data_IF_896654465911
#
_entry.id   IF_896654465911
#
_cell.length_a   1.000
_cell.length_b   1.000
_cell.length_c   1.000
_cell.angle_alpha   90.00
_cell.angle_beta   90.00
_cell.angle_gamma   90.00
#
_symmetry.space_group_name_H-M   'P 1'
#
loop_
_entity.id
_entity.type
_entity.pdbx_description
1 polymer ?
#
# COMPACT_ATOMS: atom_id res chain seq x y z
N UNK A 1 13.39 1.71 -12.20
CA UNK A 1 13.72 -0.14 -10.88
C UNK A 1 14.46 0.89 -9.46
N UNK A 2 13.72 0.75 -8.76
CA UNK A 2 14.36 1.30 -7.20
C UNK A 2 14.96 -0.09 -7.22
N UNK A 3 16.45 0.37 -6.55
CA UNK A 3 17.31 -0.30 -6.33
C UNK A 3 17.03 -1.17 -4.81
N UNK A 4 17.62 -2.41 -4.67
CA UNK A 4 17.22 -2.76 -3.28
C UNK A 4 17.61 -2.38 -1.74
N UNK A 5 19.16 -1.97 -2.20
CA UNK A 5 19.71 -0.89 -1.14
C UNK A 5 19.19 0.28 -0.97
N UNK A 6 18.46 1.18 -1.83
CA UNK A 6 17.73 2.02 -1.48
C UNK A 6 16.60 1.59 0.19
N UNK A 7 15.59 0.81 -0.54
CA UNK A 7 14.95 -0.15 0.88
C UNK A 7 15.44 0.05 1.99
N UNK A 8 16.88 -0.52 2.09
CA UNK A 8 17.52 -1.28 3.40
C UNK A 8 18.26 -0.18 3.86
N UNK A 9 18.85 1.30 3.18
CA UNK A 9 19.45 2.19 3.75
C UNK A 9 18.57 3.11 4.30
N UNK A 10 18.29 3.93 5.59
CA UNK A 10 17.38 4.64 6.42
C UNK A 10 17.23 6.11 5.96
N UNK A 11 19.48 6.43 5.61
CA UNK A 11 19.65 7.86 4.51
C UNK A 11 19.04 8.07 3.46
N UNK A 12 19.57 6.73 2.29
CA UNK A 12 18.95 6.74 1.00
C UNK A 12 17.07 6.50 0.90
N UNK A 13 16.60 5.95 1.78
CA UNK A 13 15.25 6.22 2.21
C UNK A 13 14.84 7.25 2.05
N UNK A 14 15.22 8.10 2.77
CA UNK A 14 14.87 9.16 3.44
C UNK A 14 14.80 10.14 1.84
N UNK A 15 15.82 10.08 1.17
CA UNK A 15 16.48 11.10 0.48
C UNK A 15 15.20 10.28 -0.82
N UNK A 16 14.68 9.53 -0.67
CA UNK A 16 13.48 8.88 -1.73
C UNK A 16 12.59 9.43 -1.47
N UNK A 17 12.16 9.52 -0.24
CA UNK A 17 10.91 9.75 0.58
C UNK A 17 10.53 11.46 0.67
N UNK A 18 11.81 12.06 0.90
CA UNK A 18 11.44 13.26 0.77
C UNK A 18 10.84 14.01 -1.21
N UNK A 19 10.66 12.67 -1.75
CA UNK A 19 10.74 12.86 -3.19
C UNK A 19 11.58 13.62 -4.11
N UNK A 20 12.62 13.36 -3.46
CA UNK A 20 13.97 13.43 -4.61
C UNK A 20 14.23 12.18 -5.38
N UNK A 21 14.48 12.52 -7.22
CA UNK A 21 14.51 11.62 -7.84
C UNK A 21 16.25 10.63 -7.64
N UNK A 22 15.84 9.63 -7.08
CA UNK A 22 17.20 8.63 -6.26
C UNK A 22 17.44 7.32 -7.17
N UNK A 23 18.80 7.05 -7.26
CA UNK A 23 19.37 6.33 -8.22
C UNK A 23 20.36 5.20 -7.54
N UNK A 24 20.46 4.21 -7.69
CA UNK A 24 22.00 3.44 -7.55
C UNK A 24 22.04 2.82 -8.95
N UNK A 25 23.08 3.48 -8.75
CA UNK A 25 24.29 3.02 -10.40
C UNK A 25 25.39 2.66 -10.03
N UNK A 26 25.87 1.26 -10.27
CA UNK A 26 27.30 0.86 -10.37
C UNK A 26 28.19 1.73 -9.36
N UNK A 27 27.82 1.60 -8.03
CA UNK A 27 28.13 2.03 -6.69
C UNK A 27 28.55 3.35 -6.65
N UNK A 28 27.00 4.12 -7.57
CA UNK A 28 27.13 5.60 -7.40
C UNK A 28 25.99 5.90 -6.24
N UNK A 29 25.64 6.98 -5.64
CA UNK A 29 24.61 7.36 -5.51
C UNK A 29 23.98 8.86 -6.37
N UNK A 30 22.73 8.29 -6.95
CA UNK A 30 22.75 9.46 -8.30
C UNK A 30 21.22 10.38 -7.79
N UNK A 31 21.21 11.93 -7.83
CA UNK A 31 20.09 12.69 -7.50
C UNK A 31 19.96 13.33 -9.26
N UNK A 32 18.63 12.72 -9.66
CA UNK A 32 18.31 13.59 -10.79
C UNK A 32 17.53 14.76 -10.67
N UNK A 33 17.36 15.45 -11.87
CA UNK A 33 16.21 16.29 -12.00
C UNK A 33 16.45 17.45 -11.10
N UNK A 34 17.97 17.93 -10.85
CA UNK A 34 18.42 19.00 -9.96
C UNK A 34 17.93 20.64 -10.79
N UNK A 35 17.60 21.10 -10.35
CA UNK A 35 17.82 22.74 -10.64
C UNK A 35 18.77 23.47 -10.82
N UNK A 36 19.30 23.88 -11.21
CA UNK A 36 20.46 24.86 -10.87
C UNK A 36 20.08 26.08 -12.12
N UNK A 37 20.99 27.25 -12.01
CA UNK A 37 21.10 28.11 -12.62
C UNK A 37 22.26 28.13 -13.56
N UNK A 38 22.11 28.73 -14.77
CA UNK A 38 23.16 28.60 -15.71
C UNK A 38 24.04 30.08 -16.27
N UNK A 39 25.34 30.36 -16.80
CA UNK A 39 25.61 31.49 -17.01
C UNK A 39 25.00 32.10 -17.51
N UNK A 40 23.93 32.07 -18.52
CA UNK A 40 23.01 32.62 -19.24
C UNK A 40 21.65 33.03 -18.41
N UNK A 41 21.76 32.68 -16.88
CA UNK A 41 20.73 33.33 -16.11
C UNK A 41 19.69 32.91 -15.60
N UNK A 42 19.32 31.38 -16.46
CA UNK A 42 18.07 30.48 -17.02
C UNK A 42 18.61 29.61 -15.86
N UNK A 43 17.08 28.97 -15.26
CA UNK A 43 17.25 27.46 -14.89
C UNK A 43 16.80 26.66 -15.42
N UNK A 44 17.72 25.67 -15.18
CA UNK A 44 17.74 24.19 -15.97
C UNK A 44 17.22 23.25 -14.82
N UNK A 45 16.75 22.24 -15.35
CA UNK A 45 16.18 21.13 -14.24
C UNK A 45 17.34 19.67 -14.70
N UNK A 46 18.07 19.83 -15.64
CA UNK A 46 18.36 18.33 -15.89
C UNK A 46 19.67 17.96 -15.43
N UNK A 47 20.13 19.03 -14.32
CA UNK A 47 21.15 18.20 -13.60
C UNK A 47 21.19 17.12 -12.79
N UNK A 48 22.34 16.68 -13.08
CA UNK A 48 22.61 15.31 -11.94
C UNK A 48 23.78 15.40 -11.35
N UNK A 49 23.24 15.19 -9.62
CA UNK A 49 24.18 15.12 -8.94
C UNK A 49 24.66 13.30 -8.48
N UNK A 50 25.69 13.13 -8.16
CA UNK A 50 26.30 12.14 -7.82
C UNK A 50 27.52 11.62 -7.06
N UNK A 51 27.24 11.27 -6.32
CA UNK A 51 28.37 10.62 -4.85
C UNK A 51 29.04 9.29 -5.16
N UNK A 52 30.16 8.74 -4.77
CA UNK A 52 30.48 7.34 -4.43
C UNK A 52 29.73 6.88 -3.81
N UNK A 53 29.22 5.83 -3.50
CA UNK A 53 28.38 4.93 -2.18
C UNK A 53 29.02 3.74 -1.79
N UNK A 54 29.62 4.53 -0.28
CA UNK A 54 30.17 3.54 0.28
C UNK A 54 29.24 2.62 1.07
N UNK A 55 29.42 1.19 0.95
CA UNK A 55 28.49 0.05 1.25
C UNK A 55 29.15 -0.16 3.04
N UNK A 56 28.23 -1.31 3.44
CA UNK A 56 29.04 -2.42 4.63
C UNK A 56 27.58 -3.28 4.56
N UNK A 57 27.84 -4.90 5.30
CA UNK A 57 26.82 -5.48 5.12
C UNK A 57 26.31 -5.69 6.73
N UNK A 58 25.07 -5.88 6.81
CA UNK A 58 23.99 -5.94 8.40
C UNK A 58 23.40 -7.47 7.88
N UNK A 59 23.29 -7.90 8.44
CA UNK A 59 22.47 -9.11 8.73
C UNK A 59 22.68 -9.77 7.35
N UNK A 60 23.55 -9.80 6.68
CA UNK A 60 23.94 -10.44 5.20
C UNK A 60 23.39 -9.85 4.12
N UNK A 61 22.55 -8.74 4.86
CA UNK A 61 22.30 -7.27 3.47
C UNK A 61 23.15 -6.35 3.28
N UNK A 62 23.60 -6.18 2.40
CA UNK A 62 23.98 -4.86 2.14
C UNK A 62 23.44 -3.29 2.31
N UNK A 63 23.53 -2.58 2.83
CA UNK A 63 23.18 -0.92 3.40
C UNK A 63 24.57 -0.31 3.13
N UNK A 64 23.97 1.23 3.01
CA UNK A 64 24.51 2.63 2.91
C UNK A 64 25.53 2.46 4.46
N UNK A 65 26.85 2.70 4.10
CA UNK A 65 28.21 3.17 4.95
C UNK A 65 27.91 4.75 5.41
N UNK A 66 28.66 5.32 6.01
CA UNK A 66 28.69 6.95 6.52
C UNK A 66 29.81 6.78 5.17
N UNK A 67 29.30 8.09 4.35
CA UNK A 67 30.40 8.92 3.24
C UNK A 67 31.94 8.92 3.60
N UNK A 68 32.84 7.92 3.14
CA UNK A 68 33.78 7.75 2.86
C UNK A 68 35.18 9.47 2.77
N UNK A 69 34.30 9.61 1.49
CA UNK A 69 34.63 11.06 0.60
C UNK A 69 33.28 11.82 1.09
N UNK A 70 34.17 13.10 0.84
CA UNK A 70 33.45 14.41 0.86
C UNK A 70 33.17 15.28 -0.84
N UNK A 71 33.58 14.42 -1.38
CA UNK A 71 33.61 14.86 -3.39
C UNK A 71 32.56 14.58 -3.85
N UNK A 72 31.63 14.70 -4.58
CA UNK A 72 30.35 14.71 -5.51
C UNK A 72 30.55 15.12 -6.92
N UNK A 73 30.51 14.54 -7.83
CA UNK A 73 30.09 14.74 -9.15
C UNK A 73 28.74 15.25 -9.50
N UNK A 74 29.17 16.25 -11.24
CA UNK A 74 28.21 17.05 -11.61
C UNK A 74 27.80 16.45 -13.02
N UNK A 75 26.74 15.90 -13.77
CA UNK A 75 26.69 16.09 -14.85
C UNK A 75 25.36 17.29 -15.52
N UNK A 76 26.08 18.40 -16.21
CA UNK A 76 25.40 19.32 -16.63
C UNK A 76 26.21 20.16 -16.87
N UNK A 77 25.67 21.69 -17.52
CA UNK A 77 26.54 22.88 -17.18
C UNK A 77 26.74 23.16 -16.00
N UNK A 78 27.82 24.02 -15.59
CA UNK A 78 28.41 24.16 -14.21
C UNK A 78 27.52 25.03 -13.76
N UNK A 79 27.06 25.16 -12.53
CA UNK A 79 25.70 25.17 -11.53
C UNK A 79 26.47 26.84 -11.31
N UNK A 80 25.75 28.27 -11.37
CA UNK A 80 25.90 29.19 -11.37
C UNK A 80 24.98 29.91 -10.33
N UNK A 81 25.72 30.76 -9.38
CA UNK A 81 24.82 31.74 -8.86
C UNK A 81 23.50 32.84 -9.41
N UNK A 82 22.50 33.32 -8.76
CA UNK A 82 21.67 33.71 -9.54
C UNK A 82 22.16 35.45 -10.46
N UNK A 83 23.46 35.78 -10.03
CA UNK A 83 23.85 36.51 -11.02
C UNK A 83 24.22 36.06 -12.55
N UNK A 84 24.76 34.77 -12.76
CA UNK A 84 25.30 33.63 -13.79
C UNK A 84 26.51 33.66 -13.36
N UNK A 85 27.48 34.07 -12.28
CA UNK A 85 28.55 33.75 -11.64
C UNK A 85 29.13 32.13 -11.27
N UNK A 86 30.09 31.49 -11.76
CA UNK A 86 30.11 30.42 -11.71
C UNK A 86 29.95 30.01 -9.78
N UNK A 87 29.65 29.28 -9.07
CA UNK A 87 29.70 28.87 -7.75
C UNK A 87 30.91 28.02 -7.37
N UNK A 88 32.20 28.77 -7.41
CA UNK A 88 33.03 28.17 -7.23
C UNK A 88 33.82 27.64 -5.77
N UNK A 89 32.70 28.19 -4.94
CA UNK A 89 32.86 27.55 -3.45
C UNK A 89 33.09 26.08 -3.14
N UNK A 90 32.83 25.51 -4.04
CA UNK A 90 32.63 24.55 -3.60
C UNK A 90 33.87 23.48 -4.91
N UNK A 91 33.73 24.34 -5.75
CA UNK A 91 34.66 23.75 -7.02
C UNK A 91 35.92 23.07 -7.00
N UNK A 92 35.94 21.87 -7.46
CA UNK A 92 37.20 20.70 -7.55
C UNK A 92 37.91 20.80 -8.81
N UNK A 93 38.28 21.87 -9.68
CA UNK A 93 38.97 21.75 -10.99
C UNK A 93 39.55 20.37 -11.68
N UNK A 94 38.67 19.63 -11.86
CA UNK A 94 39.16 18.15 -12.31
C UNK A 94 38.44 17.96 -14.01
N UNK A 95 39.33 17.08 -14.67
CA UNK A 95 38.78 17.14 -16.34
C UNK A 95 37.32 16.13 -16.40
N UNK A 96 36.42 16.22 -17.30
CA UNK A 96 35.73 15.12 -17.25
C UNK A 96 35.67 14.03 -17.23
N UNK A 97 34.86 13.14 -16.09
CA UNK A 97 35.22 11.67 -15.50
C UNK A 97 34.16 10.81 -16.51
N UNK A 98 34.83 9.58 -16.76
CA UNK A 98 33.85 8.41 -16.89
C UNK A 98 33.47 7.24 -15.86
N UNK A 99 32.71 7.68 -15.25
CA UNK A 99 32.63 6.96 -13.85
C UNK A 99 32.17 5.39 -14.09
N UNK A 100 32.02 5.14 -15.37
CA UNK A 100 31.25 3.71 -15.59
C UNK A 100 29.90 3.74 -15.72
N UNK A 101 29.30 2.63 -16.12
CA UNK A 101 27.63 2.43 -16.39
C UNK A 101 26.93 3.80 -16.87
N UNK A 102 27.63 4.61 -17.83
CA UNK A 102 27.22 5.79 -18.33
C UNK A 102 26.64 6.60 -18.05
N UNK A 103 27.67 6.62 -17.07
CA UNK A 103 27.75 8.41 -16.17
C UNK A 103 28.87 8.82 -16.38
N UNK A 104 28.83 9.98 -17.29
CA UNK A 104 30.08 10.92 -17.35
C UNK A 104 29.85 11.89 -16.71
N UNK A 105 30.54 12.13 -15.93
CA UNK A 105 30.70 13.52 -14.67
C UNK A 105 31.32 14.83 -15.74
N UNK A 106 30.90 15.91 -15.57
CA UNK A 106 31.26 17.19 -16.53
C UNK A 106 32.29 17.83 -15.18
N UNK A 107 31.82 18.18 -13.91
CA UNK A 107 32.48 18.61 -12.87
C UNK A 107 32.74 17.47 -11.61
N UNK A 108 33.78 17.95 -11.29
CA UNK A 108 33.45 17.35 -9.56
C UNK A 108 33.64 18.97 -8.50
N UNK A 109 33.47 18.38 -7.10
CA UNK A 109 32.72 19.33 -6.52
C UNK A 109 33.38 18.46 -5.30
N UNK A 110 33.84 19.55 -4.37
CA UNK A 110 34.54 19.23 -2.89
C UNK A 110 34.63 20.22 -1.76
N UNK A 111 33.22 19.99 -1.06
CA UNK A 111 33.47 20.68 -0.05
C UNK A 111 33.41 19.95 1.45
N UNK A 112 34.75 20.36 1.86
CA UNK A 112 35.07 19.45 3.19
C UNK A 112 34.45 19.57 4.26
N UNK A 113 33.61 18.92 4.67
CA UNK A 113 32.89 18.59 6.16
C UNK A 113 32.76 17.18 6.42
N UNK A 114 32.54 17.06 7.74
CA UNK A 114 32.07 15.33 8.27
C UNK A 114 30.52 15.19 8.16
N UNK A 115 30.16 14.81 6.92
CA UNK A 115 28.70 14.16 6.46
C UNK A 115 28.42 12.95 7.18
N UNK A 116 27.39 12.84 8.34
CA UNK A 116 27.07 12.11 9.20
C UNK A 116 26.72 10.86 8.35
N UNK A 117 25.85 11.03 7.38
CA UNK A 117 24.91 10.12 6.13
C UNK A 117 24.72 10.78 4.91
N UNK A 118 24.61 9.74 4.34
CA UNK A 118 24.60 10.15 2.42
C UNK A 118 23.04 11.68 2.37
N UNK A 119 22.04 11.53 3.70
CA UNK A 119 20.95 12.53 3.84
C UNK A 119 21.74 13.26 3.64
N UNK A 120 22.69 13.70 4.67
CA UNK A 120 23.33 15.10 5.44
C UNK A 120 24.01 15.46 3.97
N UNK A 121 25.19 14.63 3.44
CA UNK A 121 25.62 14.94 2.12
C UNK A 121 25.21 15.53 0.75
N UNK A 122 24.23 14.63 0.51
CA UNK A 122 23.43 15.15 -0.89
C UNK A 122 22.45 16.58 -0.46
N UNK A 123 22.01 16.41 0.50
CA UNK A 123 20.95 17.79 1.04
C UNK A 123 22.02 19.26 1.17
N UNK A 124 23.23 19.07 1.60
CA UNK A 124 23.57 19.62 1.55
C UNK A 124 24.71 20.72 0.44
N UNK A 125 24.95 19.74 -0.79
CA UNK A 125 25.37 19.83 -2.28
C UNK A 125 24.24 20.78 -2.64
N UNK A 126 22.72 20.12 -2.68
CA UNK A 126 21.31 20.00 -3.40
C UNK A 126 21.31 22.08 -2.68
N UNK A 127 21.17 21.88 -1.49
CA UNK A 127 21.08 23.40 -0.40
C UNK A 127 21.66 24.64 -2.00
N UNK A 128 23.21 24.44 -1.44
CA UNK A 128 23.63 25.29 -2.27
C UNK A 128 23.20 25.51 -3.89
N UNK A 129 23.40 24.53 -4.83
CA UNK A 129 22.69 24.49 -6.02
C UNK A 129 21.34 25.17 -6.13
N UNK A 130 20.22 24.52 -5.53
CA UNK A 130 18.98 24.34 -6.03
C UNK A 130 18.82 26.03 -4.75
N UNK A 131 19.16 26.10 -4.20
CA UNK A 131 19.47 27.66 -3.47
C UNK A 131 19.19 28.84 -4.34
N UNK A 132 20.36 28.64 -5.16
CA UNK A 132 20.59 29.52 -6.28
C UNK A 132 19.21 29.69 -7.12
N UNK A 133 18.90 28.63 -7.80
CA UNK A 133 17.70 27.98 -8.50
C UNK A 133 16.48 29.36 -8.06
N UNK A 134 16.13 29.12 -6.88
CA UNK A 134 15.12 29.38 -5.95
C UNK A 134 14.88 30.95 -5.78
N UNK A 135 16.16 31.67 -6.41
CA UNK A 135 16.25 32.93 -5.89
C UNK A 135 15.80 33.43 -7.56
N UNK A 136 16.07 33.13 -8.81
CA UNK A 136 15.67 33.23 -9.87
C UNK A 136 13.83 33.20 -10.03
N UNK A 137 13.62 31.64 -9.77
CA UNK A 137 12.31 30.57 -9.67
C UNK A 137 11.88 30.10 -8.29
N UNK A 138 11.27 30.77 -7.48
CA UNK A 138 11.02 30.45 -5.88
C UNK A 138 10.30 29.06 -5.96
N UNK A 139 9.60 28.17 -7.19
CA UNK A 139 9.36 26.93 -7.35
C UNK A 139 10.15 25.67 -7.93
N UNK A 140 11.54 26.27 -8.25
CA UNK A 140 12.34 25.39 -8.39
C UNK A 140 12.85 23.93 -7.17
N UNK A 141 12.62 23.22 -7.61
CA UNK A 141 12.78 22.10 -6.83
C UNK A 141 13.49 20.43 -7.09
N UNK A 142 13.99 19.77 -6.65
CA UNK A 142 14.55 18.32 -6.68
C UNK A 142 13.76 17.95 -5.99
N UNK A 143 12.86 18.00 -5.19
CA UNK A 143 11.80 17.28 -4.59
C UNK A 143 10.61 16.95 -5.97
N UNK A 144 10.91 16.37 -6.51
CA UNK A 144 9.92 16.13 -7.82
C UNK A 144 8.95 14.83 -7.89
N UNK A 145 8.86 14.34 -6.81
CA UNK A 145 7.89 13.55 -5.84
C UNK A 145 8.04 11.50 -7.17
N UNK A 146 8.89 11.17 -7.61
CA UNK A 146 8.96 10.23 -9.00
C UNK A 146 8.50 8.94 -8.46
N UNK A 147 7.66 8.20 -9.85
CA UNK A 147 6.93 7.23 -8.98
C UNK A 147 8.07 6.37 -9.97
N UNK A 148 8.59 5.17 -8.51
CA UNK A 148 9.02 4.54 -8.94
C UNK A 148 8.78 2.79 -9.19
N UNK A 149 8.78 2.32 -10.50
CA UNK A 149 8.23 1.19 -10.48
C UNK A 149 9.20 -0.24 -9.61
N UNK A 150 8.26 -1.10 -9.62
CA UNK A 150 8.72 -2.56 -8.05
C UNK A 150 9.66 -3.00 -9.88
N UNK A 151 10.76 -3.46 -9.26
CA UNK A 151 11.92 -4.44 -9.90
C UNK A 151 11.01 -5.54 -10.05
N UNK A 152 11.30 -6.50 -11.47
CA UNK A 152 11.10 -7.84 -12.02
C UNK A 152 11.18 -8.61 -10.53
N UNK A 153 13.05 -8.49 -9.79
CA UNK A 153 13.56 -9.38 -9.37
C UNK A 153 12.85 -9.53 -7.71
N UNK A 154 11.97 -8.48 -7.38
CA UNK A 154 11.54 -7.78 -6.07
C UNK A 154 10.64 -8.70 -5.48
N UNK A 155 10.47 -8.91 -3.92
CA UNK A 155 9.37 -9.55 -4.02
C UNK A 155 8.19 -8.78 -3.37
N UNK A 156 7.89 -7.32 -3.80
CA UNK A 156 6.93 -6.73 -3.22
C UNK A 156 6.13 -7.12 -4.46
N UNK A 157 4.61 -7.56 -3.90
CA UNK A 157 3.44 -7.96 -4.52
C UNK A 157 3.14 -6.55 -5.42
N UNK A 158 3.74 -4.84 -5.27
CA UNK A 158 2.87 -3.76 -6.06
C UNK A 158 3.84 -3.92 -7.27
N UNK A 159 3.35 -3.09 -8.15
CA UNK A 159 3.55 -2.74 -9.61
C UNK A 159 4.34 -1.16 -9.55
N UNK A 160 4.52 -0.85 -7.99
CA UNK A 160 4.81 0.06 -7.69
C UNK A 160 5.13 0.74 -6.28
N UNK A 161 6.44 1.31 -5.76
CA UNK A 161 6.58 1.26 -4.42
C UNK A 161 5.60 2.39 -3.36
N UNK A 162 5.81 1.39 -2.42
CA UNK A 162 4.54 2.13 -1.26
C UNK A 162 5.22 2.89 -0.41
N UNK A 163 5.56 4.60 -1.06
CA UNK A 163 5.96 5.54 0.12
C UNK A 163 5.27 5.77 1.07
N UNK A 164 3.92 5.66 0.84
CA UNK A 164 2.73 5.95 2.22
C UNK A 164 3.74 5.40 3.78
N UNK A 165 3.77 4.06 3.40
CA UNK A 165 4.49 3.18 4.98
C UNK A 165 5.80 3.45 5.38
N UNK A 166 6.81 3.74 4.49
CA UNK A 166 7.86 4.50 4.09
C UNK A 166 7.88 5.79 5.38
N UNK A 167 7.15 6.06 4.66
CA UNK A 167 7.21 7.95 5.23
C UNK A 167 6.97 7.80 6.39
N UNK A 168 6.25 6.81 7.32
CA UNK A 168 5.38 7.13 8.31
C UNK A 168 6.53 6.08 9.21
N UNK A 169 7.38 5.23 9.01
CA UNK A 169 8.23 4.42 9.86
C UNK A 169 7.28 2.70 10.12
N UNK A 170 6.32 2.53 9.17
CA UNK A 170 5.59 1.45 9.67
C UNK A 170 5.88 0.43 8.70
N UNK A 171 6.79 0.37 8.33
CA UNK A 171 7.50 -0.79 7.32
C UNK A 171 7.69 -2.19 8.02
N UNK A 172 8.31 -2.57 9.35
CA UNK A 172 8.26 -3.69 10.11
C UNK A 172 6.65 -4.17 10.55
N UNK A 173 6.20 -3.14 10.55
CA UNK A 173 4.48 -3.79 10.90
C UNK A 173 3.95 -4.18 9.53
N UNK A 174 4.37 -3.70 8.54
CA UNK A 174 3.90 -3.85 7.38
C UNK A 174 4.30 -5.75 7.21
N UNK A 175 5.45 -6.01 7.43
CA UNK A 175 6.32 -6.99 7.37
C UNK A 175 5.72 -8.43 7.86
N UNK A 176 4.75 -8.02 8.98
CA UNK A 176 4.23 -8.86 9.89
C UNK A 176 2.39 -9.54 8.80
N UNK A 177 2.47 -8.59 7.73
CA UNK A 177 1.11 -9.06 6.61
C UNK A 177 1.70 -10.29 5.80
N UNK A 178 2.82 -10.23 5.34
CA UNK A 178 3.32 -10.29 4.08
C UNK A 178 3.31 -12.19 3.66
N UNK A 179 3.44 -12.85 5.12
CA UNK A 179 3.07 -14.01 5.04
C UNK A 179 1.59 -14.28 4.83
N UNK A 180 0.58 -13.60 4.71
CA UNK A 180 -0.66 -14.05 4.65
C UNK A 180 -1.35 -14.43 3.01
N UNK A 181 -2.10 -15.50 3.24
CA UNK A 181 -2.91 -15.82 2.10
C UNK A 181 -4.73 -15.56 2.44
N UNK A 182 -5.24 -14.84 1.95
CA UNK A 182 -6.86 -14.28 2.40
C UNK A 182 -7.38 -14.54 1.55
N UNK A 183 -8.69 -15.22 1.73
CA UNK A 183 -10.07 -15.19 1.45
C UNK A 183 -11.07 -14.42 0.95
N UNK A 184 -11.51 -14.02 0.12
CA UNK A 184 -12.82 -13.24 0.41
C UNK A 184 -14.03 -13.45 -0.45
N UNK A 185 -15.07 -14.35 0.54
CA UNK A 185 -16.25 -14.99 0.24
C UNK A 185 -17.03 -13.98 0.06
N UNK A 186 -17.44 -13.60 -1.15
CA UNK A 186 -18.43 -12.77 -1.65
C UNK A 186 -17.85 -11.42 -1.87
N UNK A 187 -18.30 -10.66 -3.32
CA UNK A 187 -17.59 -9.58 -3.85
C UNK A 187 -18.40 -8.61 -3.91
N UNK A 188 -19.93 -8.45 -3.07
CA UNK A 188 -20.81 -7.49 -2.94
C UNK A 188 -20.17 -6.12 -2.51
N UNK A 189 -21.63 -5.20 -1.74
CA UNK A 189 -20.89 -3.99 -0.74
C UNK A 189 -19.80 -3.84 -0.21
N UNK A 190 -20.00 -5.24 1.03
CA UNK A 190 -18.72 -5.46 1.63
C UNK A 190 -17.94 -5.79 1.48
N UNK A 191 -17.22 -6.76 0.55
CA UNK A 191 -16.60 -7.39 0.49
C UNK A 191 -16.14 -6.93 -0.82
N UNK A 192 -16.50 -5.96 -1.51
CA UNK A 192 -15.16 -4.98 -2.64
C UNK A 192 -14.59 -4.48 -1.80
N UNK A 193 -15.24 -3.29 -0.67
CA UNK A 193 -14.39 -2.48 0.49
C UNK A 193 -13.42 -3.76 0.92
N UNK A 194 -13.37 -4.86 1.27
CA UNK A 194 -12.74 -5.42 2.03
C UNK A 194 -11.61 -5.67 0.50
N UNK A 195 -11.82 -6.01 -0.61
CA UNK A 195 -10.68 -6.36 -1.13
C UNK A 195 -10.10 -4.96 -1.64
N UNK A 196 -10.71 -3.82 -1.70
CA UNK A 196 -10.02 -2.22 -1.90
C UNK A 196 -9.40 -2.42 -0.54
N UNK A 197 -9.15 -2.50 0.49
CA UNK A 197 -8.18 -2.65 1.65
C UNK A 197 -7.14 -3.34 1.56
N UNK A 198 -7.34 -4.57 1.84
CA UNK A 198 -5.82 -5.06 1.82
C UNK A 198 -5.81 -5.59 0.77
N UNK A 199 -5.87 -5.02 -0.83
CA UNK A 199 -5.21 -4.99 -1.97
C UNK A 199 -4.09 -4.22 -1.92
N UNK A 200 -4.12 -2.79 -0.94
CA UNK A 200 -3.19 -1.93 -0.39
C UNK A 200 -2.06 -2.76 0.68
N UNK A 201 -2.34 -3.63 0.56
CA UNK A 201 -1.17 -4.73 1.71
C UNK A 201 -0.55 -5.44 1.38
N UNK A 202 0.61 -5.63 1.86
CA UNK A 202 1.96 -6.45 1.68
C UNK A 202 1.98 -8.11 1.34
N UNK A 203 0.26 -8.35 1.31
CA UNK A 203 0.06 -9.80 1.51
C UNK A 203 0.61 -10.58 0.81
N UNK A 204 0.51 -12.10 0.69
CA UNK A 204 1.34 -12.61 -0.40
C UNK A 204 0.35 -12.97 -1.12
N UNK A 205 -0.91 -13.08 -0.66
CA UNK A 205 -2.44 -14.07 -1.64
C UNK A 205 -3.09 -13.07 -1.04
N UNK A 206 -4.28 -12.79 -2.27
CA UNK A 206 -5.53 -12.41 -2.10
C UNK A 206 -6.56 -13.35 -3.57
N UNK A 207 -7.10 -14.34 -2.35
CA UNK A 207 -8.07 -14.95 -3.22
C UNK A 207 -9.56 -14.57 -3.29
N UNK A 208 -10.43 -14.19 -4.36
CA UNK A 208 -11.51 -13.37 -4.60
C UNK A 208 -12.60 -14.70 -4.85
N UNK A 209 -13.71 -14.83 -4.45
CA UNK A 209 -14.78 -15.55 -4.74
C UNK A 209 -16.18 -15.11 -4.96
N UNK A 210 -16.17 -14.99 -5.91
CA UNK A 210 -18.00 -14.71 -6.34
C UNK A 210 -18.11 -14.76 -7.68
N UNK A 211 -19.36 -15.49 -7.87
CA UNK A 211 -20.72 -16.17 -8.69
C UNK A 211 -21.14 -15.05 -9.68
N UNK A 212 -21.35 -13.60 -9.49
CA UNK A 212 -22.05 -12.94 -9.64
C UNK A 212 -21.79 -11.97 -10.41
N UNK A 213 -22.66 -11.28 -11.49
CA UNK A 213 -22.21 -10.48 -12.53
C UNK A 213 -22.41 -9.17 -12.09
N UNK A 214 -21.79 -7.86 -12.52
CA UNK A 214 -21.24 -6.38 -12.18
C UNK A 214 -22.45 -5.82 -12.57
N UNK A 215 -23.53 -5.16 -11.95
CA UNK A 215 -24.49 -4.46 -12.31
C UNK A 215 -24.47 -3.24 -11.74
N UNK A 216 -25.48 -2.25 -12.18
CA UNK A 216 -25.42 -0.41 -11.98
C UNK A 216 -25.51 -0.44 -10.47
N UNK A 217 -25.87 -1.32 -9.91
CA UNK A 217 -26.47 -0.81 -8.36
C UNK A 217 -25.33 -1.57 -7.37
N UNK A 218 -24.53 -2.11 -8.08
CA UNK A 218 -23.41 -2.80 -7.15
C UNK A 218 -22.35 -1.15 -7.58
N UNK A 219 -21.79 -0.77 -8.70
CA UNK A 219 -21.31 0.36 -8.59
C UNK A 219 -21.78 1.46 -7.73
N UNK A 220 -22.75 1.97 -7.08
CA UNK A 220 -23.52 2.71 -5.98
C UNK A 220 -23.10 2.03 -4.72
N UNK A 221 -22.67 1.16 -4.53
CA UNK A 221 -22.46 0.58 -3.19
C UNK A 221 -21.24 -0.30 -2.82
N UNK A 222 -20.20 -0.11 -4.01
CA UNK A 222 -18.79 -0.37 -3.73
C UNK A 222 -17.61 0.41 -4.05
N UNK A 223 -16.31 0.28 -4.38
CA UNK A 223 -15.76 1.27 -4.57
C UNK A 223 -15.29 1.62 -6.01
N UNK A 224 -14.69 2.76 -6.12
CA UNK A 224 -14.35 2.97 -7.20
C UNK A 224 -15.07 4.49 -8.02
N UNK A 225 -15.03 4.55 -9.25
CA UNK A 225 -16.21 5.28 -9.84
C UNK A 225 -16.00 5.17 -11.67
N UNK A 226 -17.02 3.82 -11.90
CA UNK A 226 -17.31 3.23 -12.89
C UNK A 226 -18.33 3.76 -14.00
N UNK A 227 -17.39 3.76 -15.47
CA UNK A 227 -17.81 4.11 -16.07
C UNK A 227 -18.74 3.78 -16.87
N UNK A 228 -19.82 4.25 -17.45
CA UNK A 228 -21.30 4.31 -18.45
C UNK A 228 -20.66 2.77 -19.67
N UNK A 229 -19.44 3.00 -20.07
CA UNK A 229 -19.35 1.52 -20.54
C UNK A 229 -18.90 0.71 -20.16
N UNK A 230 -17.79 0.76 -18.98
CA UNK A 230 -17.32 -0.76 -17.87
C UNK A 230 -18.80 -1.06 -17.96
N UNK A 231 -20.10 -0.43 -17.42
CA UNK A 231 -21.21 -1.14 -16.71
C UNK A 231 -21.55 -2.05 -17.60
N UNK A 232 -21.73 -1.26 -18.89
CA UNK A 232 -22.89 -2.09 -20.42
C UNK A 232 -21.86 -3.56 -20.70
N UNK A 233 -20.46 -3.82 -20.25
CA UNK A 233 -19.79 -4.63 -20.64
C UNK A 233 -20.53 -6.04 -19.79
N UNK A 234 -20.82 -5.87 -18.89
CA UNK A 234 -21.63 -6.97 -17.68
C UNK A 234 -21.03 -8.40 -17.94
N UNK A 235 -19.79 -7.68 -17.01
CA UNK A 235 -18.75 -8.67 -16.47
C UNK A 235 -18.92 -9.02 -14.95
N UNK A 236 -18.19 -10.08 -15.19
CA UNK A 236 -18.34 -10.88 -13.23
C UNK A 236 -17.27 -9.59 -12.77
N UNK A 237 -18.08 -9.91 -11.32
CA UNK A 237 -17.54 -8.84 -10.12
C UNK A 237 -15.80 -9.47 -10.13
N UNK A 238 -15.70 -10.60 -10.06
CA UNK A 238 -14.27 -11.40 -9.94
C UNK A 238 -13.50 -10.71 -10.71
N UNK A 239 -13.48 -10.67 -12.33
CA UNK A 239 -12.73 -10.22 -13.68
C UNK A 239 -12.87 -8.56 -13.39
N UNK A 240 -14.03 -7.80 -12.69
CA UNK A 240 -13.77 -6.56 -12.83
C UNK A 240 -12.64 -6.04 -11.91
N UNK A 241 -12.65 -6.73 -11.32
CA UNK A 241 -11.93 -6.34 -9.43
C UNK A 241 -10.21 -7.01 -10.13
N UNK A 242 -10.05 -7.71 -10.54
CA UNK A 242 -9.13 -8.19 -10.85
C UNK A 242 -8.43 -7.64 -11.66
N UNK A 243 -9.31 -7.05 -12.99
CA UNK A 243 -8.47 -5.75 -13.44
C UNK A 243 -8.39 -4.61 -12.57
N UNK A 244 -8.95 -4.07 -12.06
CA UNK A 244 -8.97 -2.90 -11.44
C UNK A 244 -7.97 -3.28 -10.33
N UNK A 245 -7.81 -3.95 -9.91
CA UNK A 245 -6.49 -4.35 -8.79
C UNK A 245 -5.31 -4.79 -9.23
N UNK A 246 -5.44 -5.36 -10.56
CA UNK A 246 -4.46 -5.82 -11.43
C UNK A 246 -3.03 -4.12 -11.55
N UNK A 247 -3.86 -3.76 -11.68
CA UNK A 247 -2.84 -1.71 -11.92
C UNK A 247 -2.66 -1.82 -10.47
N UNK A 248 -2.53 -1.82 -9.54
CA UNK A 248 -1.81 -1.81 -8.14
C UNK A 248 -0.65 -3.27 -8.11
N UNK A 249 -1.61 -4.29 -8.20
CA UNK A 249 -0.87 -5.64 -8.13
C UNK A 249 -0.47 -5.84 -8.89
N UNK A 250 0.54 -6.68 -9.19
CA UNK A 250 1.52 -7.34 -10.11
C UNK A 250 1.69 -8.89 -9.73
N UNK A 251 1.56 -9.34 -8.61
CA UNK A 251 1.46 -10.83 -8.07
C UNK A 251 0.04 -10.90 -6.45
N UNK A 252 0.08 -12.10 -6.71
CA UNK A 252 -1.19 -12.46 -5.36
C UNK A 252 -1.91 -12.28 -5.64
N UNK A 253 -2.71 -11.89 -7.07
CA UNK A 253 -4.08 -11.72 -6.75
C UNK A 253 -4.79 -12.73 -7.79
N UNK A 254 -5.75 -13.76 -6.90
CA UNK A 254 -6.40 -14.53 -8.05
C UNK A 254 -7.58 -14.82 -8.04
N UNK A 255 -8.77 -15.29 -8.75
CA UNK A 255 -9.98 -15.12 -8.69
C UNK A 255 -10.64 -16.28 -9.12
N UNK A 256 -12.09 -16.70 -8.75
CA UNK A 256 -12.86 -17.58 -9.24
C UNK A 256 -14.24 -17.50 -8.79
N UNK A 257 -14.43 -17.63 -10.70
CA UNK A 257 -16.23 -17.28 -10.64
C UNK A 257 -16.69 -18.25 -10.32
N UNK A 258 -17.10 -18.66 -8.95
CA UNK A 258 -17.72 -19.31 -8.26
C UNK A 258 -18.26 -19.15 -7.14
N UNK A 259 -19.20 -19.69 -6.70
CA UNK A 259 -19.54 -19.28 -5.05
C UNK A 259 -18.92 -20.79 -4.72
N UNK A 260 -18.53 -20.52 -3.16
CA UNK A 260 -17.82 -21.55 -2.61
C UNK A 260 -19.18 -22.11 -1.31
N UNK A 261 -19.31 -23.69 -1.68
CA UNK A 261 -20.08 -24.32 -1.17
C UNK A 261 -19.42 -25.73 -0.50
N UNK A 262 -20.32 -26.59 -0.11
CA UNK A 262 -20.02 -27.77 0.68
C UNK A 262 -19.14 -29.04 -0.02
N UNK A 263 -19.27 -28.21 -1.49
CA UNK A 263 -18.87 -29.23 -3.06
C UNK A 263 -17.46 -28.58 -2.61
N UNK A 264 -16.98 -27.74 -2.96
CA UNK A 264 -15.43 -27.06 -3.30
C UNK A 264 -15.01 -26.93 -2.02
N UNK A 265 -14.83 -26.51 -1.03
CA UNK A 265 -14.20 -26.17 0.18
C UNK A 265 -13.12 -26.53 -0.15
N UNK A 266 -12.63 -27.10 -0.65
CA UNK A 266 -10.77 -27.41 -1.57
C UNK A 266 -10.37 -25.95 -1.93
N UNK A 267 -10.90 -25.12 -2.03
CA UNK A 267 -10.48 -24.00 -3.21
C UNK A 267 -9.95 -23.24 -2.00
N UNK A 268 -10.12 -23.21 -0.12
CA UNK A 268 -10.05 -22.54 0.68
C UNK A 268 -8.19 -23.10 1.13
N UNK A 269 -8.10 -24.44 0.10
CA UNK A 269 -6.78 -24.85 1.72
C UNK A 269 -5.59 -23.68 0.43
N UNK A 270 -4.49 -23.64 1.99
CA UNK A 270 -3.30 -22.94 1.85
C UNK A 270 -3.78 -21.28 2.71
N UNK A 271 -5.33 -20.96 3.09
CA UNK A 271 -5.54 -19.40 3.22
C UNK A 271 -5.24 -19.78 4.42
N UNK A 272 -4.46 -18.52 5.19
CA UNK A 272 -4.29 -17.97 6.52
C UNK A 272 -5.32 -17.59 6.91
N UNK A 273 -6.19 -16.44 6.55
CA UNK A 273 -7.49 -16.07 6.93
C UNK A 273 -9.00 -15.90 5.55
N UNK A 274 -9.70 -15.92 6.29
CA UNK A 274 -11.19 -15.81 5.60
C UNK A 274 -12.32 -14.48 5.84
N UNK A 275 -12.43 -13.87 4.84
CA UNK A 275 -13.56 -12.73 4.81
C UNK A 275 -14.39 -13.21 4.48
N UNK A 276 -15.62 -13.56 5.10
CA UNK A 276 -17.12 -14.10 4.77
C UNK A 276 -17.72 -13.03 4.78
N UNK A 277 -18.03 -12.54 3.46
CA UNK A 277 -18.85 -11.26 2.95
C UNK A 277 -20.06 -12.06 2.56
N UNK A 278 -21.16 -13.04 2.36
CA UNK A 278 -22.00 -13.82 2.67
C UNK A 278 -23.38 -13.49 2.92
N UNK A 279 -24.19 -13.40 2.15
CA UNK A 279 -25.22 -13.61 2.92
C UNK A 279 -25.59 -14.82 3.99
N UNK A 280 -26.48 -15.27 4.33
CA UNK A 280 -27.12 -16.50 4.89
C UNK A 280 -26.86 -17.42 4.26
N UNK A 281 -27.18 -18.91 5.17
CA UNK A 281 -27.60 -19.96 4.78
C UNK A 281 -26.55 -21.20 5.23
N UNK A 282 -26.92 -21.97 4.81
CA UNK A 282 -26.54 -23.46 5.20
C UNK A 282 -25.17 -24.06 4.66
N UNK A 283 -24.85 -23.05 3.73
CA UNK A 283 -23.30 -23.21 2.81
C UNK A 283 -22.48 -22.59 3.82
N UNK A 284 -22.58 -21.05 4.47
CA UNK A 284 -22.12 -20.24 5.38
C UNK A 284 -21.56 -20.88 6.40
N UNK A 285 -22.38 -22.01 6.94
CA UNK A 285 -21.99 -23.01 8.01
C UNK A 285 -21.18 -23.90 7.50
N UNK A 286 -21.60 -24.31 6.55
CA UNK A 286 -20.62 -25.22 6.04
C UNK A 286 -19.12 -24.97 6.09
N UNK A 287 -18.92 -23.45 5.73
CA UNK A 287 -17.66 -23.29 5.30
C UNK A 287 -16.98 -22.59 6.93
N UNK A 288 -17.53 -22.17 7.66
CA UNK A 288 -17.70 -21.49 8.93
C UNK A 288 -16.80 -23.18 9.70
N UNK A 289 -17.72 -24.12 9.44
CA UNK A 289 -17.01 -25.51 10.01
C UNK A 289 -15.81 -25.86 9.55
N UNK A 290 -15.75 -25.80 8.20
CA UNK A 290 -14.68 -26.33 7.44
C UNK A 290 -13.37 -25.34 8.35
N UNK A 291 -13.93 -24.18 7.88
CA UNK A 291 -12.16 -23.35 8.82
C UNK A 291 -12.03 -23.52 10.19
N UNK A 292 -13.14 -23.52 10.95
CA UNK A 292 -12.96 -24.02 12.39
C UNK A 292 -11.79 -25.44 12.55
N UNK A 293 -12.13 -26.46 11.80
CA UNK A 293 -11.76 -27.62 11.83
C UNK A 293 -10.36 -27.39 11.05
N UNK A 294 -9.64 -26.85 10.67
CA UNK A 294 -8.78 -26.42 9.63
C UNK A 294 -7.38 -25.68 10.75
N UNK A 295 -8.23 -24.46 12.00
CA UNK A 295 -7.46 -23.64 12.24
C UNK A 295 -7.72 -22.40 12.07
N UNK A 296 -8.08 -22.47 10.85
CA UNK A 296 -8.34 -20.78 9.88
C UNK A 296 -9.13 -20.22 10.57
N UNK A 297 -8.38 -18.67 11.07
CA UNK A 297 -9.24 -17.85 11.47
C UNK A 297 -10.06 -16.92 10.21
N UNK A 298 -11.04 -16.47 10.63
CA UNK A 298 -12.14 -15.58 10.03
C UNK A 298 -13.03 -14.49 10.37
N UNK A 299 -13.21 -13.60 9.82
CA UNK A 299 -14.25 -12.44 9.92
C UNK A 299 -15.32 -12.71 9.68
N UNK A 300 -16.59 -13.02 10.15
CA UNK A 300 -18.32 -12.80 9.58
C UNK A 300 -18.56 -11.04 9.70
N UNK A 301 -18.88 -10.70 8.32
CA UNK A 301 -19.64 -9.42 8.24
C UNK A 301 -21.10 -9.70 8.01
N UNK A 302 -21.95 -8.46 8.38
CA UNK A 302 -22.86 -8.43 8.83
C UNK A 302 -23.67 -6.93 8.74
N UNK A 303 -24.47 -7.08 7.90
CA UNK A 303 -25.44 -5.33 7.64
C UNK A 303 -26.88 -6.32 8.05
N UNK A 304 -27.66 -5.37 8.96
CA UNK A 304 -29.13 -5.08 9.11
C UNK A 304 -29.69 -3.87 9.29
N UNK A 305 -30.02 -3.38 8.30
CA UNK A 305 -30.59 -2.08 7.59
C UNK A 305 -31.76 -1.95 7.56
N UNK A 306 -32.86 -1.31 7.95
CA UNK A 306 -34.27 -1.50 7.47
C UNK A 306 -34.99 0.12 7.85
N UNK A 307 -35.95 0.19 7.27
CA UNK A 307 -36.54 1.45 7.11
C UNK A 307 -37.67 1.88 8.85
N UNK A 308 -37.05 2.17 9.38
CA UNK A 308 -37.67 2.80 10.40
C UNK A 308 -38.59 4.87 10.16
N UNK A 309 -39.83 4.75 11.53
CA UNK A 309 -40.66 5.83 10.65
C UNK A 309 -39.73 7.10 10.63
N UNK A 310 -38.71 6.91 11.61
CA UNK A 310 -37.78 8.02 11.29
C UNK A 310 -36.58 8.54 10.54
N UNK A 311 -36.65 7.58 9.64
CA UNK A 311 -35.15 7.33 9.00
C UNK A 311 -34.91 5.69 8.93
N UNK A 312 -34.06 5.37 8.35
CA UNK A 312 -32.78 4.18 8.61
C UNK A 312 -32.25 3.89 9.88
N UNK A 313 -32.29 2.77 10.31
CA UNK A 313 -31.96 2.23 11.19
C UNK A 313 -31.35 0.95 11.17
N UNK A 314 -30.01 0.29 12.41
CA UNK A 314 -30.13 -1.31 12.12
C UNK A 314 -28.25 -1.35 12.31
N UNK A 315 -27.42 -2.13 12.70
CA UNK A 315 -26.53 -2.26 12.72
C UNK A 315 -25.74 -2.77 11.73
N UNK A 316 -24.34 -2.87 11.72
CA UNK A 316 -23.28 -2.80 11.01
C UNK A 316 -22.72 -3.85 12.41
N UNK A 317 -22.44 -5.20 11.84
CA UNK A 317 -21.44 -5.91 12.50
C UNK A 317 -20.46 -6.60 11.95
N UNK A 318 -19.25 -7.30 12.98
CA UNK A 318 -18.16 -7.90 12.50
C UNK A 318 -17.89 -8.99 13.98
N UNK A 319 -18.02 -10.74 13.48
CA UNK A 319 -17.97 -11.79 14.21
C UNK A 319 -16.52 -12.34 13.87
N UNK A 320 -15.96 -12.18 14.94
CA UNK A 320 -14.28 -13.15 14.67
C UNK A 320 -14.01 -14.21 15.33
N UNK A 321 -14.20 -15.65 14.29
CA UNK A 321 -13.83 -16.94 14.79
C UNK A 321 -11.77 -16.45 14.87
N UNK A 322 -11.38 -17.55 15.59
CA UNK A 322 -10.04 -17.37 15.88
C UNK A 322 -9.88 -18.63 16.88
N UNK A 323 -8.32 -19.61 16.15
CA UNK A 323 -7.86 -20.49 17.09
C UNK A 323 -8.03 -20.26 18.53
N UNK A 324 -8.73 -21.16 19.49
CA UNK A 324 -9.17 -20.96 20.78
C UNK A 324 -10.36 -20.15 21.40
N UNK A 325 -10.67 -19.17 20.16
CA UNK A 325 -11.82 -18.43 20.57
C UNK A 325 -12.85 -18.41 19.36
N UNK A 326 -13.03 -19.75 18.93
CA UNK A 326 -14.65 -19.89 17.72
C UNK A 326 -16.03 -20.07 18.66
N UNK A 327 -15.39 -20.73 19.82
CA UNK A 327 -17.02 -20.80 20.94
C UNK A 327 -17.83 -19.40 20.99
N UNK A 328 -16.36 -18.37 21.77
CA UNK A 328 -16.98 -17.06 21.62
C UNK A 328 -17.59 -16.66 20.50
N UNK A 329 -17.11 -16.57 19.26
CA UNK A 329 -17.87 -16.38 18.15
C UNK A 329 -19.27 -16.86 17.77
N UNK A 330 -19.16 -18.05 17.83
CA UNK A 330 -20.53 -18.98 17.62
C UNK A 330 -21.71 -18.19 17.48
N UNK A 331 -22.51 -17.55 18.93
CA UNK A 331 -23.73 -17.27 19.05
C UNK A 331 -23.80 -15.78 18.34
N UNK A 332 -23.27 -15.14 17.52
CA UNK A 332 -23.22 -14.06 16.91
C UNK A 332 -22.95 -14.27 15.25
N UNK A 333 -22.75 -15.54 14.79
CA UNK A 333 -22.51 -16.10 13.62
C UNK A 333 -23.99 -15.93 13.24
N UNK A 334 -24.37 -15.61 11.69
CA UNK A 334 -25.76 -15.93 11.22
C UNK A 334 -25.81 -16.92 10.25
N UNK A 335 -25.88 -17.81 10.92
CA UNK A 335 -25.70 -19.68 10.15
C UNK A 335 -27.28 -20.13 9.98
N UNK A 336 -28.54 -19.31 10.37
CA UNK A 336 -30.10 -19.80 10.38
C UNK A 336 -30.28 -20.80 9.22
N UNK A 337 -30.84 -21.36 8.98
CA UNK A 337 -32.42 -21.71 8.32
C UNK A 337 -33.37 -20.34 8.13
N UNK A 338 -33.32 -18.93 7.16
CA UNK A 338 -34.28 -18.28 7.31
C UNK A 338 -35.18 -19.11 6.38
N UNK A 339 -36.40 -19.31 7.43
CA UNK A 339 -37.64 -19.54 6.86
C UNK A 339 -37.83 -17.89 5.53
N UNK A 340 -38.02 -18.57 4.18
CA UNK A 340 -38.20 -17.85 3.09
C UNK A 340 -39.19 -16.82 3.35
N UNK A 341 -39.90 -16.59 3.80
CA UNK A 341 -41.22 -16.35 4.46
C UNK A 341 -41.03 -14.55 5.20
N UNK A 342 -39.44 -15.06 6.27
CA UNK A 342 -38.86 -14.55 7.25
C UNK A 342 -37.83 -13.68 6.72
N UNK A 343 -37.81 -13.22 5.34
CA UNK A 343 -35.95 -13.31 4.66
C UNK A 343 -36.01 -11.70 5.07
N UNK A 344 -35.89 -11.05 6.18
CA UNK A 344 -35.30 -9.56 6.21
C UNK A 344 -34.22 -9.19 5.50
N UNK A 345 -33.35 -10.10 4.69
CA UNK A 345 -32.36 -9.98 3.94
C UNK A 345 -32.54 -9.63 2.57
N UNK A 346 -34.01 -9.84 1.77
CA UNK A 346 -34.10 -9.69 1.03
C UNK A 346 -34.46 -8.24 0.56
N UNK A 347 -34.83 -7.13 1.92
CA UNK A 347 -34.63 -6.32 2.00
C UNK A 347 -33.85 -5.38 2.62
N UNK A 348 -32.67 -5.98 2.67
CA UNK A 348 -31.63 -5.69 3.64
C UNK A 348 -30.76 -4.41 2.27
N UNK A 349 -30.71 -2.95 3.06
CA UNK A 349 -30.90 -1.64 2.59
C UNK A 349 -29.51 -1.83 2.64
N UNK A 350 -28.45 -1.63 1.40
CA UNK A 350 -26.82 -1.56 1.63
C UNK A 350 -26.44 -0.01 0.66
N UNK A 351 -25.40 0.54 1.21
CA UNK A 351 -25.55 1.81 1.44
C UNK A 351 -23.73 1.59 1.31
N UNK A 352 -23.25 2.37 0.49
CA UNK A 352 -21.93 2.57 0.53
C UNK A 352 -21.12 2.88 1.50
N UNK A 353 -21.68 3.77 2.52
CA UNK A 353 -20.38 4.30 3.80
C UNK A 353 -20.51 2.95 4.71
N UNK A 354 -21.56 2.57 5.15
CA UNK A 354 -22.06 1.38 5.88
C UNK A 354 -21.28 0.04 5.88
N UNK A 355 -21.21 -0.36 4.06
CA UNK A 355 -20.78 -1.37 3.54
C UNK A 355 -18.96 -1.00 3.85
N UNK A 356 -18.61 0.16 3.27
CA UNK A 356 -17.43 0.55 3.87
C UNK A 356 -16.70 0.99 5.33
N UNK A 357 -17.57 0.83 6.13
CA UNK A 357 -17.72 1.27 7.55
C UNK A 357 -16.91 -0.76 8.25
N UNK A 358 -17.81 -1.65 7.67
CA UNK A 358 -18.42 -2.72 7.92
C UNK A 358 -16.30 -3.30 7.58
N UNK A 359 -16.36 -3.00 6.07
CA UNK A 359 -14.91 -3.60 5.73
C UNK A 359 -13.86 -3.32 6.62
N UNK A 360 -13.47 -1.75 6.85
CA UNK A 360 -12.84 -1.34 7.82
C UNK A 360 -12.91 -2.13 9.05
N UNK A 361 -13.46 -1.80 9.68
CA UNK A 361 -13.89 -2.53 10.83
C UNK A 361 -13.02 -4.74 11.12
N UNK A 362 -13.76 -4.94 10.06
CA UNK A 362 -13.61 -6.15 9.26
C UNK A 362 -11.70 -6.32 9.14
N UNK A 363 -11.46 -5.75 8.38
CA UNK A 363 -9.55 -5.28 8.35
C UNK A 363 -8.77 -4.99 9.14
N UNK A 364 -9.44 -4.17 10.44
CA UNK A 364 -8.77 -3.60 11.25
C UNK A 364 -8.65 -4.75 12.29
N UNK A 365 -9.81 -5.60 12.39
CA UNK A 365 -9.88 -6.73 13.61
C UNK A 365 -8.61 -7.75 12.94
N UNK A 366 -8.93 -8.13 11.54
CA UNK A 366 -7.56 -8.79 11.25
C UNK A 366 -6.49 -8.67 11.32
N UNK A 367 -5.72 -7.21 11.18
CA UNK A 367 -4.57 -6.84 12.01
C UNK A 367 -4.50 -6.53 13.09
N UNK A 368 -5.26 -6.37 14.35
CA UNK A 368 -5.51 -6.63 15.32
C UNK A 368 -4.54 -8.39 15.51
N UNK A 369 -5.16 -9.44 14.97
CA UNK A 369 -5.17 -10.36 15.45
C UNK A 369 -3.16 -10.91 15.30
N UNK A 370 -3.10 -10.16 13.64
CA UNK A 370 -2.02 -10.49 13.21
C UNK A 370 -0.55 -9.33 14.37
N UNK A 371 -0.87 -8.31 15.27
CA UNK A 371 -0.54 -7.82 16.30
C UNK A 371 0.15 -6.61 15.43
N UNK A 372 -0.40 -6.25 14.13
CA UNK A 372 -0.26 -4.78 13.50
C UNK A 372 -0.55 -3.75 14.38
N UNK A 373 -1.76 -3.93 14.94
CA UNK A 373 -2.21 -2.93 15.80
C UNK A 373 -2.75 -3.96 17.59
N UNK A 374 -2.32 -3.10 18.47
CA UNK A 374 -2.51 -3.43 19.30
C UNK A 374 -3.73 -4.19 19.98
N UNK A 375 -3.91 -5.32 20.47
CA UNK A 375 -4.85 -5.76 20.92
C UNK A 375 -5.46 -5.88 22.25
N UNK A 376 -5.97 -5.12 22.67
CA UNK A 376 -5.96 -4.90 24.18
C UNK A 376 -7.49 -5.52 24.20
N UNK A 377 -8.24 -5.79 23.82
CA UNK A 377 -9.69 -6.27 24.18
C UNK A 377 -10.43 -7.49 23.68
N UNK A 378 -9.23 -8.68 22.84
CA UNK A 378 -9.40 -9.43 21.97
C UNK A 378 -11.18 -9.92 21.67
N UNK A 379 -11.50 -8.95 20.91
CA UNK A 379 -13.03 -8.97 20.67
C UNK A 379 -13.43 -10.15 19.26
N UNK A 380 -14.52 -11.14 19.87
CA UNK A 380 -15.27 -11.60 18.88
C UNK A 380 -16.07 -11.42 18.04
N UNK A 381 -17.03 -10.20 18.77
CA UNK A 381 -17.98 -9.57 18.47
C UNK A 381 -17.61 -7.87 18.48
N UNK A 382 -17.81 -7.16 17.32
CA UNK A 382 -18.30 -5.41 17.33
C UNK A 382 -19.59 -5.08 16.46
N UNK A 383 -20.27 -4.37 16.95
CA UNK A 383 -21.28 -4.01 16.34
C UNK A 383 -21.32 -2.36 16.14
N UNK A 384 -21.91 -1.56 15.47
CA UNK A 384 -22.24 -0.12 15.07
C UNK A 384 -23.46 -0.34 14.96
N UNK A 385 -24.48 0.53 15.90
CA UNK A 385 -25.59 0.78 15.74
C UNK A 385 -25.60 2.18 14.91
N UNK A 386 -26.58 2.60 13.72
CA UNK A 386 -26.86 3.41 13.07
C UNK A 386 -27.49 4.16 13.62
N UNK A 387 -28.50 4.38 14.45
CA UNK A 387 -29.17 5.28 15.31
C UNK A 387 -28.73 5.78 16.12
N UNK A 388 -27.61 5.36 16.68
CA UNK A 388 -27.08 6.18 18.31
C UNK A 388 -25.77 6.43 18.22
N UNK A 389 -25.16 5.86 17.33
CA UNK A 389 -23.63 5.38 16.85
C UNK A 389 -22.70 5.45 17.86
N UNK A 390 -23.39 4.09 18.66
CA UNK A 390 -22.87 3.23 19.43
C UNK A 390 -22.03 2.26 19.03
N UNK A 391 -20.98 2.17 19.63
CA UNK A 391 -20.10 0.70 18.97
C UNK A 391 -20.10 -0.36 20.42
N UNK A 392 -20.91 -1.73 20.18
CA UNK A 392 -20.94 -2.59 21.24
C UNK A 392 -19.82 -3.63 20.77
N UNK A 393 -19.34 -3.47 21.79
CA UNK A 393 -18.04 -4.99 21.76
C UNK A 393 -18.43 -5.87 22.97
N UNK A 394 -18.03 -7.14 22.38
CA UNK A 394 -18.18 -8.06 23.18
C UNK A 394 -16.39 -9.04 23.22
N UNK A 395 -15.71 -9.18 24.24
CA UNK A 395 -14.54 -9.94 23.84
C UNK A 395 -14.19 -10.86 25.42
N UNK A 396 -13.44 -11.88 24.99
CA UNK A 396 -13.09 -13.17 25.81
C UNK A 396 -12.10 -12.53 26.86
#
# INVERSE_FOLDING_TARGET
MSHPLIGRSPDLLALRDDGLNVEVRGGHLVVKVVPFVTAARAVRTDGVLISTLDTHVVDGFEVSAKPVQHQVHWIGEHPCHADGSKIRSFENPSPPQDLGHGLKADFMFSAKADYRDYQHKMRAYLGWIVGEAQKLDPKATAETHPVYATGEDDDDPFNYIDTASSRVGIGGDNDKLQSQRLGIIGLGGTGSYVLDLVAKTRVAEIRMFDADGFDTHNAFRAPGAWSLEELKTKRFKVQIYAELYGKLRRRGLSFHQTRVTSANLALLEGLTFVFLCLDEGREKRAIIDWLIERSIPFTDVGMGVTRGPQGLQGIVRVVTGAPGHYADAEPHLSCGDVDEAENIYATNIQIAELNALNAAMAVIRWKRLLGFYRDAGREHYSGYQIATGEMVVEAA
#
